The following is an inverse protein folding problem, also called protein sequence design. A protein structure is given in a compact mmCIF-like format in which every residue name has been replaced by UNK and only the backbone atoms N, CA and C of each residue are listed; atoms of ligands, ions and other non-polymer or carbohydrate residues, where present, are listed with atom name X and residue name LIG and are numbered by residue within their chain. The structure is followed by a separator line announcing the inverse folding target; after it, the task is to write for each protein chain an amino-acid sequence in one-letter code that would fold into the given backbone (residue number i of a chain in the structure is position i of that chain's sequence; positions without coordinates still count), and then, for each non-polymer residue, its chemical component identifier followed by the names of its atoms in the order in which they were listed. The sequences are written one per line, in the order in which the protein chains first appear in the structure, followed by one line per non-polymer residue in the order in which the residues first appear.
data_IF_007073908947
#
_entry.id   IF_007073908947
#
_cell.length_a   1.000
_cell.length_b   1.000
_cell.length_c   1.000
_cell.angle_alpha   90.00
_cell.angle_beta   90.00
_cell.angle_gamma   90.00
#
_symmetry.space_group_name_H-M   'P 1'
#
loop_
_entity.id
_entity.type
_entity.pdbx_description
1 polymer ?
#
# COMPACT_ATOMS: atom_id res chain seq x y z
N UNK A 1 1.69 9.46 9.50
CA UNK A 1 1.48 8.17 9.69
C UNK A 1 2.84 7.13 9.77
N UNK A 2 3.57 7.52 8.52
CA UNK A 2 4.81 6.71 8.56
C UNK A 2 6.25 7.29 10.02
N UNK A 3 6.36 8.13 9.99
CA UNK A 3 7.18 8.57 11.07
C UNK A 3 6.65 8.39 12.58
N UNK A 4 5.28 8.12 12.86
CA UNK A 4 4.59 7.15 14.20
C UNK A 4 5.20 5.97 14.04
N UNK A 5 4.67 5.15 13.05
CA UNK A 5 5.50 3.90 12.84
C UNK A 5 6.66 3.58 12.98
N UNK A 6 7.60 4.66 12.45
CA UNK A 6 9.10 4.37 12.69
C UNK A 6 9.74 4.66 13.86
N UNK A 7 8.71 5.49 14.66
CA UNK A 7 9.11 5.53 16.07
C UNK A 7 8.69 4.52 17.17
N UNK A 8 7.97 3.59 16.71
CA UNK A 8 7.59 2.44 17.27
C UNK A 8 8.61 1.50 17.22
N UNK A 9 9.32 0.99 18.28
CA UNK A 9 10.27 -0.33 18.78
C UNK A 9 9.72 -1.30 17.78
N UNK A 10 10.34 -2.01 17.04
CA UNK A 10 9.76 -2.96 16.07
C UNK A 10 9.55 -4.24 16.75
N UNK A 11 10.02 -4.36 18.06
CA UNK A 11 9.70 -5.93 18.82
C UNK A 11 8.90 -5.87 19.29
N UNK A 12 7.90 -4.42 19.45
CA UNK A 12 6.60 -4.22 20.07
C UNK A 12 5.76 -4.63 19.33
N UNK A 13 5.95 -4.46 17.90
CA UNK A 13 5.24 -4.76 16.88
C UNK A 13 4.58 -6.23 16.38
N UNK A 14 2.71 -5.79 16.39
CA UNK A 14 2.46 -7.15 15.69
C UNK A 14 2.24 -6.90 14.67
N UNK A 15 2.33 -7.21 13.31
CA UNK A 15 2.03 -7.21 11.79
C UNK A 15 1.37 -8.54 11.25
N UNK A 16 0.41 -8.15 10.68
CA UNK A 16 -0.71 -8.81 10.48
C UNK A 16 -0.39 -8.65 8.72
N UNK A 17 0.24 -9.98 7.66
CA UNK A 17 -0.01 -10.05 6.58
C UNK A 17 -0.81 -10.85 6.12
N UNK A 18 -1.65 -10.07 5.03
CA UNK A 18 -3.15 -11.02 4.41
C UNK A 18 -2.61 -12.03 3.99
N UNK A 19 -1.75 -11.75 2.69
CA UNK A 19 -1.46 -12.89 1.35
C UNK A 19 0.07 -12.22 0.83
N UNK A 20 0.17 -13.14 -0.13
CA UNK A 20 2.16 -12.58 -0.79
C UNK A 20 1.90 -12.22 -1.75
N UNK A 21 0.74 -11.63 -2.25
CA UNK A 21 1.19 -10.34 -3.48
C UNK A 21 1.85 -9.12 -3.28
N UNK A 22 2.70 -8.43 -3.95
CA UNK A 22 3.39 -7.20 -3.71
C UNK A 22 2.81 -6.32 -3.34
N UNK A 23 1.74 -6.01 -3.28
CA UNK A 23 1.25 -5.02 -3.01
C UNK A 23 1.06 -4.68 -1.49
N UNK A 24 0.82 -6.28 -0.49
CA UNK A 24 0.57 -6.42 0.81
C UNK A 24 2.07 -6.47 1.02
N UNK A 25 3.22 -6.44 0.70
CA UNK A 25 4.58 -6.39 1.31
C UNK A 25 5.46 -5.51 0.40
N UNK A 26 6.21 -4.73 1.26
CA UNK A 26 7.41 -4.12 1.10
C UNK A 26 8.20 -4.84 1.49
N UNK A 27 9.00 -5.61 0.76
CA UNK A 27 10.23 -5.95 1.01
C UNK A 27 11.33 -5.15 1.81
N UNK A 28 11.84 -3.78 0.83
CA UNK A 28 12.43 -3.02 1.69
C UNK A 28 12.25 -2.60 3.18
N UNK A 29 11.03 -1.69 3.30
CA UNK A 29 10.34 -1.25 4.41
C UNK A 29 10.79 -2.17 5.59
N UNK A 30 10.11 -3.93 5.41
CA UNK A 30 10.06 -4.95 6.42
C UNK A 30 11.52 -5.47 6.70
N UNK A 31 12.85 -5.62 5.72
CA UNK A 31 13.93 -5.46 6.21
C UNK A 31 14.22 -4.31 7.06
N UNK A 32 14.30 -3.32 6.73
CA UNK A 32 14.57 -1.88 7.37
C UNK A 32 14.18 -1.46 8.42
N UNK A 33 12.57 -1.76 8.78
CA UNK A 33 11.86 -0.97 9.62
C UNK A 33 11.04 -2.13 10.96
N UNK A 34 10.73 -3.23 9.93
CA UNK A 34 10.01 -4.70 10.49
C UNK A 34 10.47 -5.73 10.92
N UNK A 35 11.99 -5.76 10.47
CA UNK A 35 12.51 -6.99 10.94
C UNK A 35 12.33 -7.85 12.34
N UNK A 36 12.40 -6.85 13.33
CA UNK A 36 12.54 -7.12 14.77
C UNK A 36 10.44 -7.58 15.52
N UNK A 37 9.62 -7.41 14.17
CA UNK A 37 8.21 -7.42 14.58
C UNK A 37 8.10 -8.90 14.58
N UNK A 38 6.60 -8.96 15.08
CA UNK A 38 6.13 -10.29 15.29
C UNK A 38 5.11 -10.39 14.09
N UNK A 39 5.17 -11.42 13.13
CA UNK A 39 4.50 -11.48 12.12
C UNK A 39 3.60 -12.84 11.85
N UNK A 40 2.29 -12.46 11.55
CA UNK A 40 1.13 -13.47 11.83
C UNK A 40 0.58 -13.53 10.06
N UNK A 41 0.34 -15.17 9.89
CA UNK A 41 0.16 -15.18 8.49
C UNK A 41 -0.70 -16.13 8.36
N UNK A 42 -1.87 -15.91 7.19
CA UNK A 42 -2.82 -17.09 7.23
C UNK A 42 -1.85 -18.37 7.23
N UNK A 43 -2.58 -19.64 8.03
CA UNK A 43 -2.10 -20.61 6.89
C UNK A 43 -2.59 -21.17 5.69
N UNK A 44 -1.68 -20.87 4.44
CA UNK A 44 -2.19 -21.05 3.06
C UNK A 44 -1.80 -22.87 2.68
N UNK A 45 -2.36 -23.51 1.64
CA UNK A 45 -1.64 -24.61 1.11
C UNK A 45 -0.52 -24.77 1.28
N UNK A 46 0.45 -23.80 0.45
CA UNK A 46 1.59 -23.63 0.36
C UNK A 46 2.23 -22.79 1.70
N UNK A 47 3.39 -22.88 1.88
CA UNK A 47 4.24 -21.93 2.78
C UNK A 47 5.42 -20.68 2.29
N UNK A 48 4.64 -20.38 0.70
CA UNK A 48 5.37 -19.14 0.03
C UNK A 48 5.07 -17.92 0.87
N UNK A 49 4.26 -17.44 1.35
CA UNK A 49 3.83 -16.53 2.00
C UNK A 49 5.21 -16.65 3.40
N UNK A 50 5.16 -17.76 4.26
CA UNK A 50 6.10 -17.77 5.28
C UNK A 50 7.23 -17.70 5.27
N UNK A 51 7.30 -18.42 4.35
CA UNK A 51 9.11 -18.63 3.77
C UNK A 51 9.62 -16.93 3.03
N UNK A 52 8.59 -16.38 2.66
CA UNK A 52 9.08 -15.03 2.20
C UNK A 52 9.26 -14.19 3.41
N UNK A 53 8.53 -14.23 4.00
CA UNK A 53 8.64 -13.55 5.93
C UNK A 53 9.78 -13.99 6.52
N UNK A 54 10.12 -15.38 6.54
CA UNK A 54 11.47 -16.02 6.99
C UNK A 54 12.67 -15.18 6.28
N UNK A 55 12.65 -15.48 5.13
CA UNK A 55 13.54 -14.72 4.59
C UNK A 55 13.86 -13.29 4.65
N UNK A 56 12.80 -12.40 5.10
CA UNK A 56 13.04 -11.18 5.03
C UNK A 56 13.35 -10.70 6.70
N UNK A 57 13.12 -11.43 7.58
CA UNK A 57 13.14 -11.56 8.97
C UNK A 57 13.80 -12.18 9.61
N UNK A 58 14.54 -13.24 9.35
CA UNK A 58 14.77 -14.33 10.01
C UNK A 58 14.37 -14.83 10.93
N UNK A 59 12.92 -14.86 10.34
CA UNK A 59 12.12 -15.67 11.50
C UNK A 59 10.87 -16.29 11.19
N UNK A 60 10.75 -17.75 11.40
CA UNK A 60 9.09 -17.75 10.60
C UNK A 60 8.09 -17.05 11.41
N UNK A 61 7.09 -16.39 10.40
CA UNK A 61 5.95 -16.30 10.73
C UNK A 61 5.46 -17.06 11.67
N UNK A 62 4.38 -16.57 12.60
CA UNK A 62 2.74 -17.10 13.23
C UNK A 62 1.80 -17.35 12.25
N UNK A 63 1.61 -18.85 11.71
CA UNK A 63 0.50 -19.15 10.89
C UNK A 63 -0.86 -19.41 12.05
N UNK A 64 -2.06 -18.10 11.18
CA UNK A 64 -2.77 -18.13 11.43
C UNK A 64 -3.73 -19.23 11.29
N UNK A 65 -5.30 -20.11 11.91
CA UNK A 65 -5.78 -20.95 11.23
C UNK A 65 -7.47 -20.06 11.58
N UNK A 66 -7.83 -20.60 11.33
CA UNK A 66 -9.97 -21.09 12.13
C UNK A 66 -9.53 -21.26 13.64
N UNK A 67 -8.74 -21.16 13.98
CA UNK A 67 -8.43 -21.57 16.14
C UNK A 67 -8.45 -20.39 16.39
N UNK A 68 -8.73 -19.96 17.74
CA UNK A 68 -8.08 -18.22 18.12
C UNK A 68 -6.64 -18.63 18.38
N UNK A 69 -5.62 -17.77 18.44
CA UNK A 69 -4.71 -17.05 18.16
C UNK A 69 -4.99 -15.87 19.44
N UNK A 70 -4.29 -15.97 20.83
CA UNK A 70 -4.69 -14.60 21.33
C UNK A 70 -2.99 -14.29 21.47
N UNK A 71 -2.84 -12.90 21.26
CA UNK A 71 -1.84 -11.46 21.89
C UNK A 71 -2.28 -10.33 22.46
N UNK A 72 -1.80 -10.19 23.45
CA UNK A 72 -2.16 -9.07 24.18
C UNK A 72 -3.40 -9.13 24.62
N UNK A 73 -4.77 -10.21 24.66
CA UNK A 73 -6.14 -10.22 25.14
C UNK A 73 -7.03 -9.72 23.88
N UNK A 74 -5.94 -9.76 22.30
CA UNK A 74 -6.57 -10.19 21.55
C UNK A 74 -6.57 -11.00 20.92
N UNK A 75 -7.47 -11.85 20.23
CA UNK A 75 -7.89 -13.25 19.55
C UNK A 75 -7.61 -12.78 17.95
N UNK A 76 -7.13 -13.32 17.27
CA UNK A 76 -6.71 -13.47 15.66
C UNK A 76 -6.99 -14.69 15.05
N UNK A 77 -7.83 -15.07 13.92
CA UNK A 77 -8.11 -15.88 13.64
C UNK A 77 -8.08 -15.57 11.67
N UNK A 78 -7.94 -16.87 11.19
CA UNK A 78 -7.91 -16.83 9.46
C UNK A 78 -9.18 -17.93 9.21
N UNK A 79 -9.56 -16.98 7.95
CA UNK A 79 -10.18 -18.09 7.35
C UNK A 79 -9.70 -18.26 5.86
N UNK A 80 -10.33 -18.99 5.17
CA UNK A 80 -9.71 -19.11 3.81
C UNK A 80 -11.52 -19.62 2.80
N UNK A 81 -11.45 -18.73 1.95
CA UNK A 81 -12.94 -19.14 1.16
C UNK A 81 -12.36 -20.47 0.07
N UNK A 82 -12.88 -21.20 -0.05
CA UNK A 82 -12.09 -22.79 -0.76
C UNK A 82 -12.87 -22.40 -2.00
N UNK A 83 -13.59 -21.54 -2.07
CA UNK A 83 -14.91 -21.41 -3.59
C UNK A 83 -13.75 -20.79 -4.48
N UNK A 84 -12.98 -19.39 -4.05
CA UNK A 84 -12.70 -19.06 -4.96
C UNK A 84 -10.99 -18.57 -4.84
N UNK A 85 -9.99 -18.93 -3.83
CA UNK A 85 -8.60 -19.03 -3.85
C UNK A 85 -8.16 -19.54 -2.15
N UNK A 86 -7.61 -20.71 -2.73
CA UNK A 86 -6.50 -21.02 -1.53
C UNK A 86 -5.48 -20.07 -0.51
N UNK A 87 -5.32 -19.02 -1.62
CA UNK A 87 -4.40 -18.31 -1.20
C UNK A 87 -4.73 -16.83 -1.23
N UNK A 88 -6.12 -16.33 -0.45
CA UNK A 88 -6.43 -15.29 -0.02
C UNK A 88 -7.09 -15.18 1.43
N UNK A 89 -7.58 -14.46 2.05
CA UNK A 89 -8.19 -15.01 3.35
C UNK A 89 -8.26 -13.29 3.95
N UNK A 90 -8.99 -14.17 4.78
CA UNK A 90 -10.12 -13.28 5.94
C UNK A 90 -9.27 -13.65 7.76
N UNK A 91 -8.88 -12.15 7.69
CA UNK A 91 -8.70 -12.18 9.37
C UNK A 91 -9.67 -11.27 10.25
N UNK A 92 -9.87 -12.17 11.18
CA UNK A 92 -10.63 -11.53 12.02
C UNK A 92 -9.50 -10.87 13.66
N UNK A 93 -10.06 -10.00 14.18
CA UNK A 93 -9.08 -9.21 15.35
C UNK A 93 -10.19 -8.98 16.10
N UNK A 94 -10.06 -9.82 17.17
CA UNK A 94 -11.42 -9.84 18.17
C UNK A 94 -10.85 -9.23 19.51
N UNK A 95 -11.38 -8.05 19.96
CA UNK A 95 -11.11 -7.49 21.43
C UNK A 95 -12.20 -7.80 22.67
N UNK A 96 -12.01 -7.43 23.76
CA UNK A 96 -13.40 -7.58 24.61
C UNK A 96 -14.78 -6.90 24.16
N UNK A 97 -14.54 -5.79 23.26
CA UNK A 97 -15.54 -5.02 22.90
C UNK A 97 -15.49 -4.83 21.59
N UNK A 98 -14.39 -5.06 20.36
CA UNK A 98 -14.68 -4.75 19.23
C UNK A 98 -14.97 -5.97 18.23
N UNK A 99 -14.91 -6.07 17.47
CA UNK A 99 -14.27 -7.05 16.12
C UNK A 99 -13.77 -6.91 15.05
N UNK A 100 -13.22 -6.56 14.39
CA UNK A 100 -12.84 -6.53 12.71
C UNK A 100 -12.67 -8.15 11.98
N UNK A 101 -13.52 -7.84 10.91
CA UNK A 101 -13.08 -8.80 9.47
C UNK A 101 -12.43 -8.03 8.47
N UNK A 102 -11.04 -8.49 8.72
CA UNK A 102 -10.50 -7.76 7.43
C UNK A 102 -10.36 -8.87 6.36
N UNK A 103 -11.55 -8.61 5.25
CA UNK A 103 -11.34 -9.59 4.01
C UNK A 103 -10.56 -9.37 2.90
N UNK A 104 -10.10 -7.54 3.20
CA UNK A 104 -9.02 -7.63 1.64
C UNK A 104 -9.56 -7.79 0.43
N UNK A 105 -8.92 -8.50 -0.25
CA UNK A 105 -8.69 -8.79 -1.94
C UNK A 105 -9.86 -10.45 -1.73
N UNK A 106 -10.23 -11.02 -0.48
CA UNK A 106 -11.73 -12.12 -0.14
C UNK A 106 -12.74 -11.37 -0.80
N UNK A 107 -13.12 -10.46 -2.18
CA UNK A 107 -14.52 -10.41 -2.39
C UNK A 107 -15.68 -11.11 -2.58
N UNK A 108 -15.33 -12.26 -2.86
CA UNK A 108 -15.97 -13.09 -3.44
C UNK A 108 -17.28 -13.75 -2.48
N UNK A 109 -18.36 -13.31 -2.74
CA UNK A 109 -19.53 -14.44 -2.02
C UNK A 109 -19.19 -15.48 -0.97
N UNK A 110 -19.68 -15.58 0.00
CA UNK A 110 -18.96 -16.25 0.99
C UNK A 110 -19.80 -17.70 1.12
N UNK A 111 -19.40 -18.92 0.89
CA UNK A 111 -20.38 -20.18 1.39
C UNK A 111 -20.88 -19.97 2.98
N UNK A 112 -21.73 -20.69 3.05
CA UNK A 112 -22.13 -20.96 4.47
C UNK A 112 -21.48 -21.36 5.38
N UNK A 113 -20.82 -22.58 5.39
CA UNK A 113 -19.79 -22.87 6.42
C UNK A 113 -18.52 -21.97 6.65
N UNK A 114 -18.15 -20.81 5.75
CA UNK A 114 -17.37 -19.74 6.14
C UNK A 114 -18.17 -18.50 6.82
N UNK A 115 -19.65 -18.66 6.53
CA UNK A 115 -20.35 -17.37 7.41
C UNK A 115 -20.81 -17.77 8.59
N UNK A 116 -21.02 -19.03 9.21
CA UNK A 116 -21.34 -20.02 9.72
C UNK A 116 -20.13 -19.99 11.01
N UNK A 117 -18.85 -20.09 10.44
CA UNK A 117 -17.71 -20.16 11.24
C UNK A 117 -17.06 -18.60 11.86
N UNK A 118 -17.60 -17.58 10.52
CA UNK A 118 -17.29 -16.36 11.35
C UNK A 118 -18.27 -15.79 12.17
N UNK A 119 -19.64 -16.20 12.05
CA UNK A 119 -20.46 -16.08 13.24
C UNK A 119 -20.44 -16.16 14.34
N UNK A 120 -19.70 -17.35 14.40
CA UNK A 120 -19.59 -18.32 15.90
C UNK A 120 -18.28 -17.42 16.31
N UNK A 121 -17.47 -17.48 15.60
CA UNK A 121 -16.07 -16.07 16.64
C UNK A 121 -16.79 -14.85 17.26
N UNK A 122 -17.31 -14.15 15.80
CA UNK A 122 -18.05 -13.25 16.37
C UNK A 122 -19.05 -13.14 17.65
N UNK A 123 -19.73 -13.76 18.10
CA UNK A 123 -20.73 -13.79 18.42
C UNK A 123 -20.79 -13.28 20.02
N UNK A 124 -19.80 -13.51 20.66
CA UNK A 124 -18.90 -12.36 21.76
C UNK A 124 -19.50 -11.07 21.94
N UNK A 125 -19.12 -10.77 20.45
CA UNK A 125 -19.29 -8.76 20.21
C UNK A 125 -20.40 -8.82 19.57
N UNK A 126 -20.79 -7.19 20.39
CA UNK A 126 -22.53 -6.72 19.85
C UNK A 126 -22.16 -6.25 18.15
N UNK A 127 -23.03 -6.76 17.23
CA UNK A 127 -23.70 -6.21 15.87
C UNK A 127 -22.61 -4.51 15.44
N UNK A 128 -22.82 -4.39 16.34
CA UNK A 128 -22.69 -2.53 16.21
C UNK A 128 -21.24 -2.30 16.49
N UNK A 129 -20.73 -3.29 16.85
CA UNK A 129 -18.88 -3.48 16.98
C UNK A 129 -18.30 -4.34 16.01
N UNK A 130 -18.86 -4.74 15.68
CA UNK A 130 -18.35 -5.69 14.29
C UNK A 130 -18.04 -4.75 13.13
N UNK A 131 -16.93 -4.73 12.55
CA UNK A 131 -16.74 -4.07 11.25
C UNK A 131 -16.11 -4.59 10.33
N UNK A 132 -16.70 -4.57 8.99
CA UNK A 132 -16.11 -5.74 7.91
C UNK A 132 -15.33 -4.54 6.83
N UNK A 133 -14.23 -4.83 6.66
CA UNK A 133 -13.31 -3.99 5.60
C UNK A 133 -13.20 -5.26 4.84
N UNK A 134 -13.34 -4.74 3.38
CA UNK A 134 -12.98 -5.56 1.74
C UNK A 134 -12.68 -4.61 0.97
N UNK A 135 -11.96 -4.54 -0.02
CA UNK A 135 -11.42 -3.90 -1.15
C UNK A 135 -12.62 -3.97 -2.37
N UNK A 136 -12.46 -2.42 -2.42
CA UNK A 136 -13.11 -2.86 -3.91
C UNK A 136 -12.67 -2.09 -4.99
N UNK A 137 -12.56 -2.88 -6.51
CA UNK A 137 -11.90 -1.96 -7.31
C UNK A 137 -11.14 -3.46 -8.04
N UNK A 138 -10.53 -3.26 -9.29
CA UNK A 138 -9.79 -4.33 -9.93
C UNK A 138 -8.18 -3.86 -10.29
N UNK A 139 -7.83 -4.06 -8.97
CA UNK A 139 -6.07 -4.66 -8.72
C UNK A 139 -5.25 -5.90 -9.78
N UNK A 140 -6.38 -5.92 -11.12
CA UNK A 140 -5.15 -5.99 -11.77
C UNK A 140 -5.38 -5.47 -13.16
N UNK A 141 -4.03 -5.45 -14.31
CA UNK A 141 -4.53 -5.60 -15.65
C UNK A 141 -5.52 -6.13 -16.48
N UNK A 142 -6.18 -6.63 -15.87
CA UNK A 142 -7.65 -7.02 -16.87
C UNK A 142 -8.48 -6.25 -16.91
N UNK A 143 -9.46 -5.86 -18.12
CA UNK A 143 -8.83 -5.88 -19.20
C UNK A 143 -7.77 -4.96 -20.03
N UNK A 144 -7.59 -4.30 -19.03
CA UNK A 144 -7.32 -2.57 -19.76
C UNK A 144 -5.63 -2.53 -20.62
N UNK A 145 -5.01 -3.47 -19.51
CA UNK A 145 -3.59 -3.57 -20.58
C UNK A 145 -3.73 -5.03 -21.75
N UNK A 146 -4.74 -5.18 -21.76
CA UNK A 146 -5.17 -6.82 -22.67
C UNK A 146 -5.07 -6.51 -24.08
N UNK A 147 -4.31 -6.44 -25.44
CA UNK A 147 -4.53 -5.19 -26.59
C UNK A 147 -5.28 -6.34 -27.38
N UNK A 148 -6.36 -7.90 -26.82
CA UNK A 148 -7.14 -8.19 -27.50
C UNK A 148 -8.53 -7.43 -26.97
N UNK A 149 -8.88 -6.88 -26.33
CA UNK A 149 -9.85 -6.26 -26.20
C UNK A 149 -10.22 -5.04 -26.16
N UNK A 150 -10.80 -4.36 -27.12
CA UNK A 150 -11.49 -2.67 -27.57
C UNK A 150 -11.72 -2.03 -26.39
N UNK A 151 -11.96 -1.10 -26.34
CA UNK A 151 -12.21 0.30 -25.16
C UNK A 151 -13.54 -0.22 -24.92
N UNK A 152 -14.91 -0.30 -25.62
CA UNK A 152 -16.29 -0.20 -25.51
C UNK A 152 -16.14 -2.54 -24.58
N UNK A 153 -15.73 -2.86 -25.07
CA UNK A 153 -15.56 -4.25 -24.49
C UNK A 153 -14.80 -4.50 -22.92
N UNK A 154 -13.59 -3.32 -22.72
CA UNK A 154 -13.14 -3.52 -21.56
C UNK A 154 -14.00 -2.66 -20.58
N UNK A 155 -14.88 -1.52 -21.08
CA UNK A 155 -15.61 -0.94 -20.12
C UNK A 155 -16.85 -1.64 -19.34
N UNK A 156 -17.25 -2.32 -20.54
CA UNK A 156 -18.60 -3.50 -20.23
C UNK A 156 -17.87 -4.50 -19.22
N UNK A 157 -16.88 -4.80 -19.33
CA UNK A 157 -16.25 -6.09 -18.62
C UNK A 157 -15.82 -5.30 -16.90
N UNK A 158 -15.39 -3.93 -16.80
CA UNK A 158 -14.85 -3.20 -15.58
C UNK A 158 -16.39 -3.09 -14.81
N UNK A 159 -17.50 -2.27 -15.94
CA UNK A 159 -18.53 -2.27 -14.88
C UNK A 159 -19.56 -3.36 -14.64
N UNK A 160 -19.12 -4.82 -15.19
CA UNK A 160 -20.05 -5.89 -14.95
C UNK A 160 -18.82 -6.31 -13.70
N UNK A 161 -17.73 -6.33 -13.29
CA UNK A 161 -16.66 -6.59 -12.51
C UNK A 161 -17.61 -5.67 -11.10
N UNK A 162 -17.53 -4.79 -11.24
CA UNK A 162 -17.71 -3.87 -9.61
C UNK A 162 -19.19 -3.83 -9.32
N UNK A 163 -20.09 -4.16 -10.64
CA UNK A 163 -21.17 -5.53 -10.19
C UNK A 163 -21.04 -6.41 -9.20
N UNK A 164 -20.64 -7.05 -10.04
CA UNK A 164 -20.40 -8.86 -9.16
C UNK A 164 -19.68 -7.81 -7.70
N UNK A 165 -18.70 -7.54 -8.09
CA UNK A 165 -18.16 -7.25 -6.26
C UNK A 165 -19.00 -6.49 -5.23
N UNK A 166 -19.90 -5.50 -5.61
CA UNK A 166 -21.56 -5.18 -5.04
C UNK A 166 -22.35 -6.02 -4.52
N UNK A 167 -22.54 -6.09 -5.19
CA UNK A 167 -23.21 -7.83 -5.42
C UNK A 167 -23.00 -9.08 -4.02
N UNK A 168 -21.72 -9.55 -4.38
CA UNK A 168 -21.00 -9.92 -3.51
C UNK A 168 -20.48 -10.03 -2.35
N UNK A 169 -20.16 -8.65 -1.85
CA UNK A 169 -20.05 -8.00 -1.05
C UNK A 169 -21.36 -7.83 0.03
N UNK A 170 -22.60 -7.17 -0.93
CA UNK A 170 -23.87 -7.18 -0.19
C UNK A 170 -24.18 -8.20 0.24
N UNK A 171 -24.24 -9.22 -0.13
CA UNK A 171 -24.63 -10.75 0.30
C UNK A 171 -23.73 -11.20 1.51
N UNK A 172 -22.44 -11.16 0.76
CA UNK A 172 -21.81 -11.33 2.86
C UNK A 172 -21.99 -10.55 3.94
N UNK A 173 -22.03 -9.49 3.59
CA UNK A 173 -23.01 -7.85 5.14
C UNK A 173 -24.49 -8.74 5.36
N UNK A 174 -25.21 -9.38 4.64
CA UNK A 174 -26.60 -9.74 5.01
C UNK A 174 -26.02 -11.36 5.48
N UNK A 175 -25.53 -12.03 5.25
CA UNK A 175 -24.81 -13.60 6.12
C UNK A 175 -24.15 -13.13 7.28
N UNK A 176 -23.48 -11.63 7.07
CA UNK A 176 -22.62 -12.22 8.75
C UNK A 176 -24.09 -10.73 9.52
N UNK A 177 -25.08 -10.27 9.45
CA UNK A 177 -25.84 -9.55 10.17
C UNK A 177 -25.57 -8.31 9.97
N UNK A 178 -25.00 -7.75 9.40
CA UNK A 178 -24.53 -6.58 9.07
C UNK A 178 -24.97 -5.15 8.38
N UNK A 179 -24.90 -4.36 9.20
CA UNK A 179 -26.08 -3.23 7.96
C UNK A 179 -24.94 -2.42 6.81
N UNK A 180 -23.80 -2.28 7.53
CA UNK A 180 -22.52 -1.51 6.94
C UNK A 180 -21.52 -2.29 6.61
N UNK A 181 -20.70 -2.26 5.90
CA UNK A 181 -18.96 -2.16 5.24
C UNK A 181 -18.27 -1.42 4.71
N UNK A 182 -17.29 -1.83 4.83
CA UNK A 182 -16.30 -0.46 4.52
C UNK A 182 -14.94 -0.87 3.54
N UNK A 183 -15.38 -0.06 2.53
CA UNK A 183 -14.07 -0.39 1.64
C UNK A 183 -12.90 0.27 1.71
N UNK A 184 -11.98 -0.09 1.93
CA UNK A 184 -10.29 0.30 1.76
C UNK A 184 -9.60 -0.48 0.98
N UNK A 185 -8.17 0.20 0.78
CA UNK A 185 -7.86 -0.15 -0.73
C UNK A 185 -8.58 -0.07 -1.60
N UNK A 186 -8.37 0.79 -2.86
CA UNK A 186 -8.81 0.73 -4.22
C UNK A 186 -7.09 0.86 -5.14
N UNK A 187 -6.90 0.02 -5.18
CA UNK A 187 -6.13 -0.46 -6.51
C UNK A 187 -4.64 0.26 -6.38
N UNK A 188 -3.41 0.34 -7.01
CA UNK A 188 -2.57 0.42 -8.02
C UNK A 188 -2.42 1.57 -8.63
N UNK A 189 -1.26 2.30 -8.59
CA UNK A 189 -1.28 2.96 -9.73
C UNK A 189 -0.87 2.48 -11.17
N UNK A 190 -1.56 2.08 -11.55
CA UNK A 190 -1.07 1.12 -13.18
C UNK A 190 -0.50 2.47 -14.33
N UNK A 191 0.58 1.90 -14.89
CA UNK A 191 0.09 2.20 -16.23
C UNK A 191 0.10 2.01 -17.77
N UNK A 192 -1.27 2.90 -17.74
CA UNK A 192 -1.90 2.29 -18.76
C UNK A 192 -1.37 2.33 -20.18
N UNK A 193 -1.87 1.75 -20.69
CA UNK A 193 -1.53 1.71 -22.52
C UNK A 193 -2.01 3.14 -22.84
N UNK A 194 -1.30 3.59 -23.66
CA UNK A 194 -1.35 4.60 -24.52
C UNK A 194 -3.35 4.84 -25.36
N UNK A 195 -3.75 3.56 -25.42
CA UNK A 195 -5.00 3.32 -26.05
C UNK A 195 -6.19 3.63 -25.13
N UNK A 196 -5.74 3.69 -24.22
CA UNK A 196 -6.60 3.96 -22.69
C UNK A 196 -6.19 5.98 -22.53
N UNK A 197 -7.63 6.26 -22.64
CA UNK A 197 -8.08 7.64 -22.75
C UNK A 197 -9.24 7.91 -21.56
N UNK A 198 -9.46 7.34 -20.71
CA UNK A 198 -10.20 6.95 -19.99
C UNK A 198 -9.67 7.21 -18.77
N UNK A 199 -10.56 7.90 -17.38
CA UNK A 199 -10.38 8.12 -16.09
C UNK A 199 -9.61 6.38 -15.56
N UNK A 200 -9.19 6.71 -14.37
CA UNK A 200 -8.08 5.70 -14.19
C UNK A 200 -9.16 4.24 -13.43
N UNK A 201 -9.03 3.23 -12.91
CA UNK A 201 -9.84 2.36 -12.46
C UNK A 201 -9.92 2.35 -11.15
N UNK A 202 -9.50 3.56 -10.08
CA UNK A 202 -9.93 3.99 -9.14
C UNK A 202 -11.03 4.77 -9.13
N UNK A 203 -11.01 5.89 -10.69
CA UNK A 203 -12.13 7.07 -10.63
C UNK A 203 -13.27 6.09 -10.99
N UNK A 204 -13.18 5.38 -11.87
CA UNK A 204 -14.57 4.78 -12.42
C UNK A 204 -14.40 3.86 -11.52
N UNK A 205 -14.03 3.01 -10.77
CA UNK A 205 -14.70 2.60 -9.28
C UNK A 205 -15.42 3.45 -8.15
N UNK A 206 -14.65 4.52 -8.13
CA UNK A 206 -15.49 5.86 -7.15
C UNK A 206 -16.78 6.27 -8.10
N UNK A 207 -16.86 6.58 -9.26
CA UNK A 207 -17.81 6.98 -10.29
C UNK A 207 -19.08 5.96 -9.96
N UNK A 208 -19.09 4.65 -10.37
CA UNK A 208 -19.75 3.74 -9.99
C UNK A 208 -20.50 3.52 -8.88
N UNK A 209 -19.50 3.65 -7.50
CA UNK A 209 -20.14 3.92 -6.05
C UNK A 209 -21.27 4.77 -5.71
N UNK A 210 -21.09 5.86 -6.52
CA UNK A 210 -21.64 7.48 -6.67
C UNK A 210 -23.32 6.71 -7.62
N UNK A 211 -22.94 5.90 -8.74
CA UNK A 211 -24.07 5.81 -9.22
C UNK A 211 -24.99 4.69 -8.59
N UNK A 212 -24.43 3.59 -7.86
CA UNK A 212 -24.60 2.51 -7.17
C UNK A 212 -24.69 2.42 -5.57
N UNK A 213 -25.10 3.92 -4.99
CA UNK A 213 -25.04 3.30 -3.38
C UNK A 213 -25.49 2.09 -3.10
N UNK A 214 -24.56 1.57 -1.73
CA UNK A 214 -24.68 0.73 -1.31
C UNK A 214 -24.65 0.77 0.34
N UNK A 215 -24.80 -0.62 1.23
CA UNK A 215 -24.75 -0.58 2.43
C UNK A 215 -22.90 -0.08 2.85
N UNK A 216 -22.36 0.37 2.23
CA UNK A 216 -20.97 0.85 2.09
C UNK A 216 -20.35 2.05 1.87
N UNK A 217 -19.38 2.09 3.12
CA UNK A 217 -18.36 3.26 2.72
C UNK A 217 -17.17 3.68 2.81
N UNK A 218 -16.71 4.39 1.69
CA UNK A 218 -15.34 4.15 0.89
C UNK A 218 -14.56 5.17 2.40
N UNK A 219 -13.35 4.67 2.86
CA UNK A 219 -12.00 4.80 3.61
C UNK A 219 -11.44 5.63 2.92
N UNK A 220 -11.40 7.06 3.50
CA UNK A 220 -10.12 7.89 3.07
C UNK A 220 -9.20 7.57 3.86
N UNK A 221 -8.04 8.00 3.88
CA UNK A 221 -7.11 7.53 4.91
C UNK A 221 -7.05 8.87 5.97
N UNK A 222 -6.67 8.34 6.92
CA UNK A 222 -7.14 9.30 8.32
C UNK A 222 -8.57 9.16 9.26
N UNK A 223 -9.34 8.62 8.42
CA UNK A 223 -10.49 8.13 8.99
C UNK A 223 -10.71 7.58 10.15
N UNK A 224 -11.67 7.58 11.20
CA UNK A 224 -11.71 7.44 12.44
C UNK A 224 -13.12 6.36 12.23
N UNK A 225 -13.35 5.32 11.86
CA UNK A 225 -14.41 4.44 11.68
C UNK A 225 -15.55 4.43 12.59
N UNK A 226 -15.04 4.79 14.23
CA UNK A 226 -16.16 4.70 15.39
C UNK A 226 -17.00 6.39 15.13
N UNK A 227 -16.01 6.98 15.57
CA UNK A 227 -16.02 8.29 15.27
C UNK A 227 -16.57 9.24 14.20
N UNK A 228 -16.36 8.62 13.01
CA UNK A 228 -16.56 9.43 11.92
C UNK A 228 -15.80 10.44 11.55
N UNK A 229 -14.96 10.75 12.75
CA UNK A 229 -13.85 11.95 12.42
C UNK A 229 -12.44 11.69 11.52
N UNK A 230 -12.32 12.73 10.65
CA UNK A 230 -11.28 13.20 9.54
C UNK A 230 -10.05 13.56 10.30
N UNK A 231 -8.90 13.10 11.00
CA UNK A 231 -8.00 13.82 11.43
C UNK A 231 -7.25 14.11 10.08
N UNK A 232 -7.35 15.63 9.82
CA UNK A 232 -6.58 16.28 9.00
C UNK A 232 -5.20 16.10 8.91
N UNK A 233 -5.21 15.51 8.02
CA UNK A 233 -3.10 15.60 7.73
C UNK A 233 -3.26 15.99 6.52
N UNK A 234 -2.78 16.59 5.55
CA UNK A 234 -2.19 17.32 4.51
C UNK A 234 -1.57 16.27 3.84
N UNK A 235 -2.46 15.06 3.13
CA UNK A 235 -1.68 13.83 3.11
C UNK A 235 -0.53 14.12 1.65
N UNK A 236 0.55 14.98 1.77
CA UNK A 236 1.56 14.82 0.70
C UNK A 236 1.53 12.99 0.93
N UNK A 237 1.62 12.46 -0.81
CA UNK A 237 1.92 11.20 -0.71
C UNK A 237 3.06 10.81 0.25
N UNK A 238 3.37 9.78 0.32
CA UNK A 238 4.39 8.97 1.16
C UNK A 238 5.50 9.26 0.14
N UNK A 239 5.39 9.16 -1.01
CA UNK A 239 6.73 9.03 -1.96
C UNK A 239 7.02 10.29 -2.28
N UNK A 240 6.12 11.37 -1.87
CA UNK A 240 6.50 12.69 -3.00
C UNK A 240 7.15 13.28 -1.31
N UNK A 241 6.47 12.91 -0.62
CA UNK A 241 6.93 13.37 1.41
C UNK A 241 8.83 12.81 1.46
N UNK A 242 8.63 11.58 1.11
CA UNK A 242 10.22 10.75 0.60
C UNK A 242 10.85 11.89 -0.27
N UNK A 243 10.31 12.25 -1.27
CA UNK A 243 11.24 13.21 -2.26
C UNK A 243 11.92 14.66 -1.95
N UNK A 244 11.03 14.85 -1.06
CA UNK A 244 10.87 16.28 -0.53
C UNK A 244 12.10 16.53 0.54
N UNK A 245 12.04 15.15 1.26
CA UNK A 245 13.11 15.19 2.30
C UNK A 245 14.42 15.18 1.97
N UNK A 246 14.54 14.18 0.59
CA UNK A 246 16.18 13.73 0.38
C UNK A 246 16.34 15.43 -0.74
N UNK A 247 15.68 15.64 -1.10
CA UNK A 247 15.61 17.26 -2.04
C UNK A 247 16.36 18.14 -0.57
N UNK A 248 15.98 18.47 0.67
CA UNK A 248 15.91 19.35 1.55
C UNK A 248 17.16 18.48 1.83
N UNK A 249 17.73 17.14 2.11
CA UNK A 249 19.13 16.88 2.61
C UNK A 249 20.10 17.38 1.29
N UNK A 250 20.05 17.17 0.44
CA UNK A 250 20.74 17.78 -1.11
C UNK A 250 20.89 19.32 -0.55
N UNK A 251 20.09 20.10 -1.13
CA UNK A 251 20.38 21.30 -0.56
C UNK A 251 20.60 21.82 0.53
N UNK A 252 20.96 21.26 1.54
CA UNK A 252 21.45 21.83 2.74
C UNK A 252 23.02 20.71 2.90
N UNK A 253 23.60 19.98 2.33
CA UNK A 253 24.40 18.95 2.22
C UNK A 253 25.45 20.16 0.91
N UNK A 254 24.82 20.49 -0.26
CA UNK A 254 25.55 21.58 -1.13
C UNK A 254 26.12 22.85 -0.63
N UNK A 255 24.90 23.21 0.04
CA UNK A 255 25.13 24.63 0.90
C UNK A 255 25.34 25.83 -0.46
N UNK A 256 24.61 25.51 -1.52
CA UNK A 256 24.63 26.68 -2.67
C UNK A 256 23.71 27.79 -3.10
N UNK A 257 24.07 28.75 -3.90
CA UNK A 257 23.51 29.90 -3.85
C UNK A 257 21.94 29.39 -5.34
N UNK A 258 22.40 28.39 -6.08
CA UNK A 258 21.16 27.52 -6.91
C UNK A 258 20.63 26.51 -6.47
N UNK A 259 19.65 26.10 -5.62
CA UNK A 259 18.79 25.07 -5.88
C UNK A 259 18.79 23.88 -6.27
N UNK A 260 19.27 22.48 -5.77
CA UNK A 260 18.79 21.67 -6.72
C UNK A 260 17.10 20.86 -6.23
N UNK A 261 16.85 20.61 -7.31
CA UNK A 261 15.22 20.16 -7.57
C UNK A 261 15.20 18.41 -7.78
N UNK A 262 14.58 17.94 -7.03
CA UNK A 262 14.02 16.47 -7.31
C UNK A 262 12.92 16.59 -7.99
N UNK A 263 12.50 16.13 -9.16
CA UNK A 263 11.48 16.28 -10.46
C UNK A 263 10.82 15.03 -10.63
N UNK A 264 9.40 14.43 -10.84
CA UNK A 264 8.64 13.57 -11.69
C UNK A 264 8.39 14.30 -12.81
N UNK A 265 8.59 13.13 -14.16
CA UNK A 265 8.31 13.67 -15.29
C UNK A 265 6.74 14.62 -15.52
N UNK A 266 5.92 14.15 -14.65
CA UNK A 266 4.74 15.05 -14.83
C UNK A 266 4.96 16.71 -13.86
N UNK A 267 5.98 17.20 -13.13
CA UNK A 267 5.91 18.37 -12.65
C UNK A 267 7.03 19.31 -13.65
N UNK A 268 6.59 20.63 -13.45
CA UNK A 268 7.04 21.41 -14.47
C UNK A 268 8.38 21.86 -13.84
N UNK A 269 9.54 22.23 -14.71
CA UNK A 269 10.74 22.34 -14.26
C UNK A 269 10.87 23.87 -13.75
N UNK A 270 11.43 24.46 -12.62
CA UNK A 270 11.50 25.96 -12.15
C UNK A 270 12.90 26.48 -12.48
N UNK A 271 12.79 27.59 -13.66
CA UNK A 271 13.71 27.99 -13.92
C UNK A 271 14.89 28.14 -12.79
N UNK A 272 16.16 28.64 -12.87
CA UNK A 272 16.88 28.95 -12.00
C UNK A 272 17.57 28.29 -10.59
N UNK A 273 16.62 26.79 -10.91
CA UNK A 273 17.36 25.23 -10.33
C UNK A 273 17.85 24.61 -11.51
N UNK A 274 18.86 23.28 -10.28
CA UNK A 274 19.59 22.10 -11.06
C UNK A 274 17.87 21.02 -11.08
N UNK A 275 17.34 20.96 -11.72
CA UNK A 275 16.61 19.98 -11.63
C UNK A 275 16.99 18.46 -12.09
N UNK A 276 17.19 17.18 -11.65
CA UNK A 276 17.38 15.99 -11.85
C UNK A 276 15.98 16.09 -11.73
N UNK A 277 15.12 15.22 -13.28
CA UNK A 277 13.97 14.13 -13.63
C UNK A 277 14.01 13.12 -13.82
N UNK A 278 13.15 12.19 -12.80
CA UNK A 278 13.20 10.77 -13.39
C UNK A 278 11.85 10.49 -12.84
N UNK A 279 11.41 9.42 -13.48
CA UNK A 279 10.00 8.69 -13.58
C UNK A 279 9.99 8.34 -11.71
N UNK A 280 8.30 7.91 -11.15
CA UNK A 280 8.20 7.31 -10.14
C UNK A 280 9.30 6.17 -9.50
N UNK A 281 9.33 5.54 -10.67
CA UNK A 281 10.06 4.22 -10.30
C UNK A 281 10.96 4.07 -10.72
N UNK A 282 12.23 4.96 -10.88
CA UNK A 282 13.47 5.22 -10.73
C UNK A 282 13.83 6.09 -9.44
N UNK A 283 13.00 7.02 -9.17
CA UNK A 283 13.24 7.33 -7.61
C UNK A 283 12.57 6.41 -6.79
N UNK A 284 11.47 5.72 -6.20
CA UNK A 284 11.17 4.32 -5.75
C UNK A 284 12.63 3.93 -5.48
N UNK A 285 13.63 3.34 -6.72
CA UNK A 285 14.50 2.83 -6.50
C UNK A 285 15.81 3.54 -5.89
N UNK A 286 15.70 4.61 -6.11
CA UNK A 286 16.74 5.29 -5.21
C UNK A 286 16.58 5.25 -3.83
N UNK A 287 15.29 5.81 -3.68
CA UNK A 287 14.90 5.59 -2.15
C UNK A 287 14.88 4.41 -1.29
N UNK A 288 14.90 3.42 -2.50
CA UNK A 288 15.18 2.09 -1.45
C UNK A 288 16.33 1.30 -1.64
N UNK A 289 17.36 2.00 -2.20
CA UNK A 289 18.60 2.08 -1.93
C UNK A 289 19.32 1.11 -3.03
N UNK A 290 18.22 0.78 -3.99
CA UNK A 290 18.45 -0.58 -5.05
C UNK A 290 19.59 0.33 -6.19
N UNK A 291 18.82 1.99 -6.59
CA UNK A 291 19.99 2.47 -7.46
C UNK A 291 20.49 3.63 -6.32
N UNK A 292 21.46 4.25 -7.03
CA UNK A 292 22.26 5.69 -6.54
C UNK A 292 21.27 6.46 -7.71
N UNK A 293 21.75 7.90 -7.14
CA UNK A 293 21.51 9.06 -8.08
C UNK A 293 22.74 9.35 -9.42
N UNK A 294 23.34 8.38 -9.45
CA UNK A 294 24.46 8.25 -10.43
C UNK A 294 23.64 7.80 -11.98
N UNK A 295 22.31 6.40 -11.14
CA UNK A 295 21.56 6.26 -12.43
C UNK A 295 20.87 7.20 -13.44
N UNK A 296 20.74 8.44 -12.65
CA UNK A 296 20.21 9.78 -12.87
C UNK A 296 21.34 10.67 -14.15
N UNK A 297 22.12 10.80 -12.86
CA UNK A 297 23.24 11.81 -13.37
C UNK A 297 24.22 11.24 -14.72
N UNK A 298 24.60 9.64 -14.68
CA UNK A 298 25.65 9.48 -15.75
C UNK A 298 24.35 8.39 -16.03
N UNK A 299 23.68 7.38 -15.78
CA UNK A 299 23.61 6.27 -15.91
C UNK A 299 22.01 6.27 -17.13
N UNK A 300 21.42 7.45 -17.34
CA UNK A 300 20.68 8.32 -18.10
C UNK A 300 19.53 7.57 -18.06
N UNK A 301 18.79 7.01 -16.80
CA UNK A 301 17.55 6.86 -16.06
C UNK A 301 17.15 8.27 -15.82
N UNK A 302 17.11 9.18 -16.29
CA UNK A 302 16.33 10.73 -16.27
C UNK A 302 17.06 11.60 -17.10
N UNK A 303 16.71 13.11 -16.74
CA UNK A 303 16.91 14.24 -17.37
C UNK A 303 17.68 14.89 -16.44
N UNK A 304 18.54 15.89 -16.46
CA UNK A 304 18.66 17.38 -16.06
C UNK A 304 18.95 18.62 -16.68
N UNK A 305 17.99 18.81 -15.89
CA UNK A 305 17.40 20.94 -15.96
C UNK A 305 18.77 21.38 -15.65
N UNK A 306 19.18 22.32 -16.40
CA UNK A 306 20.33 23.06 -15.75
C UNK A 306 20.04 25.00 -16.16
N UNK A 307 20.23 25.40 -15.03
CA UNK A 307 20.00 27.10 -15.28
C UNK A 307 21.14 27.64 -16.28
N UNK A 308 20.98 28.90 -16.50
CA UNK A 308 21.96 29.44 -18.00
C UNK A 308 23.00 29.72 -17.14
N UNK A 309 24.02 28.83 -16.63
CA UNK A 309 25.08 28.77 -15.48
C UNK A 309 25.68 27.67 -15.68
N UNK A 310 27.16 27.32 -15.22
CA UNK A 310 27.94 26.56 -14.76
C UNK A 310 27.90 25.68 -13.64
N UNK A 311 27.17 24.41 -14.13
CA UNK A 311 26.42 23.44 -12.45
C UNK A 311 27.64 22.82 -11.92
N UNK A 312 29.15 22.25 -12.99
CA UNK A 312 29.92 21.56 -12.71
C UNK A 312 30.20 21.13 -11.31
N UNK A 313 30.33 22.38 -10.14
CA UNK A 313 30.54 21.99 -9.09
C UNK A 313 29.10 21.65 -7.86
N UNK A 314 28.06 21.95 -8.39
CA UNK A 314 26.38 21.25 -7.88
C UNK A 314 26.89 20.04 -8.14
N UNK A 315 27.01 19.54 -9.25
CA UNK A 315 26.95 17.89 -9.94
C UNK A 315 27.78 17.32 -9.64
N UNK A 316 28.93 17.53 -9.46
CA UNK A 316 30.16 17.03 -8.88
C UNK A 316 29.75 16.71 -7.05
N UNK A 317 29.50 17.83 -6.54
CA UNK A 317 28.89 17.46 -5.34
C UNK A 317 28.00 16.78 -4.78
N UNK A 318 26.42 16.39 -5.70
CA UNK A 318 25.27 15.43 -5.99
C UNK A 318 26.00 14.17 -6.37
N UNK A 319 26.81 13.92 -7.54
CA UNK A 319 27.41 12.57 -7.41
C UNK A 319 28.29 12.34 -6.31
N UNK A 320 28.98 12.85 -5.81
CA UNK A 320 29.99 12.60 -4.30
C UNK A 320 28.59 11.94 -3.35
N UNK A 321 27.70 12.66 -3.08
CA UNK A 321 26.77 12.12 -1.93
C UNK A 321 26.19 11.10 -2.32
N UNK A 322 25.96 10.76 -3.82
CA UNK A 322 25.09 9.71 -4.13
C UNK A 322 25.40 8.19 -3.32
N UNK A 323 26.49 8.12 -3.47
CA UNK A 323 26.73 6.75 -2.79
C UNK A 323 26.84 6.97 -1.00
N UNK A 324 26.87 8.23 -0.63
CA UNK A 324 26.92 7.81 1.06
C UNK A 324 25.33 8.20 1.25
N UNK A 325 24.10 8.89 0.45
CA UNK A 325 22.80 8.91 0.26
C UNK A 325 22.26 7.09 0.23
N UNK A 326 22.59 6.36 -0.43
CA UNK A 326 22.49 5.06 -0.85
C UNK A 326 22.63 4.43 0.65
N UNK A 327 24.06 4.37 1.23
CA UNK A 327 24.56 3.64 2.27
C UNK A 327 23.89 3.88 3.63
N UNK A 328 23.58 5.37 3.61
CA UNK A 328 22.83 6.08 4.49
C UNK A 328 21.62 5.28 4.70
N UNK A 329 20.68 5.26 3.51
CA UNK A 329 19.25 4.11 3.26
C UNK A 329 19.29 2.98 3.69
N UNK A 330 20.47 2.26 3.56
CA UNK A 330 20.62 0.50 3.36
C UNK A 330 21.22 0.42 5.12
N UNK A 331 21.58 1.44 5.51
CA UNK A 331 22.37 1.10 7.27
C UNK A 331 20.94 1.66 7.91
N UNK A 332 20.39 2.73 7.82
CA UNK A 332 19.46 3.72 8.57
C UNK A 332 17.82 3.59 7.83
N UNK A 333 17.87 3.18 7.31
CA UNK A 333 16.25 3.03 6.20
C UNK A 333 15.59 4.26 5.94
N UNK A 334 14.79 4.50 6.04
CA UNK A 334 13.74 5.56 5.87
C UNK A 334 14.10 6.82 7.11
N UNK A 335 14.44 6.23 8.11
CA UNK A 335 14.72 7.44 9.10
C UNK A 335 15.62 8.09 9.25
N UNK A 336 16.89 7.76 7.94
CA UNK A 336 17.83 8.61 7.53
C UNK A 336 16.99 10.00 7.02
N UNK A 337 16.01 9.83 6.38
CA UNK A 337 14.96 11.08 5.63
C UNK A 337 14.24 11.74 6.69
N UNK A 338 14.19 11.09 7.58
CA UNK A 338 12.98 12.08 8.41
C UNK A 338 14.18 12.79 10.02
N UNK A 339 15.16 12.45 9.63
CA UNK A 339 16.54 12.88 10.99
C UNK A 339 16.86 14.63 9.91
N UNK A 340 16.50 14.49 8.52
CA UNK A 340 16.83 15.88 7.86
C UNK A 340 16.13 17.01 8.20
N UNK A 341 15.55 17.14 9.83
CA UNK A 341 15.14 18.53 9.95
C UNK A 341 15.90 19.70 10.04
#
# INVERSE_FOLDING_TARGET
MIEKLLSLPANKLNVIVSHGHDDHLDEFFIQQHLAGATFFVPKFKTNGLSKRIERLTGRYPVELTDEAYYVDGVELRCFINPEFTEYDSIVTIISETDAVIHANDNWHEYPVALTDALNECLNAVPFENRYFFIQFGIADSFPVNYPSFDKQSANEMIESRFKSYQDATTANLKHLGLDKGYYYANQSLYQYPVSWDRPSLYDLAQDFLCRNPGPFIQCASGIDIKTRQHYDSSSEELFDFLLGRLEAFLNKAIDGPTPVRLITSSNEYESGTVGYEASRQVWSRILNAELTLEAIIIGGMGLIHRPNQNISNIHGKVSKLAYLIQSKLISNGLNFLMESK
#
